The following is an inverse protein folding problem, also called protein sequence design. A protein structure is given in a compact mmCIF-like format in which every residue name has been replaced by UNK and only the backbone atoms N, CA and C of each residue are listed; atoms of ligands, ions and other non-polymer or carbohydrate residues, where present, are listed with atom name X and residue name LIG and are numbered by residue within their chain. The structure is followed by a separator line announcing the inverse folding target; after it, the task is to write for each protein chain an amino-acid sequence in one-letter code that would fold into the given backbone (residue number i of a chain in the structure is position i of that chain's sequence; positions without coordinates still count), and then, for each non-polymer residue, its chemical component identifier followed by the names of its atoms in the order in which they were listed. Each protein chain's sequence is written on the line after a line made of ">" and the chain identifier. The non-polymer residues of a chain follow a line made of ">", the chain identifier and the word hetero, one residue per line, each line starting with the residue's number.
data_IF_795603698350
#
_entry.id   IF_795603698350
#
_cell.length_a   1.000
_cell.length_b   1.000
_cell.length_c   1.000
_cell.angle_alpha   90.00
_cell.angle_beta   90.00
_cell.angle_gamma   90.00
#
_symmetry.space_group_name_H-M   'P 1'
#
loop_
_entity.id
_entity.type
_entity.pdbx_description
1 polymer ?
#
# COMPACT_ATOMS: atom_id res chain seq x y z
N UNK A 1 -50.21 33.96 39.76
CA UNK A 1 -49.96 34.18 38.29
C UNK A 1 -48.74 34.17 38.34
N UNK A 2 -47.95 33.51 37.89
CA UNK A 2 -46.27 33.49 36.90
C UNK A 2 -46.54 33.64 35.99
N UNK A 3 -46.53 34.88 35.27
CA UNK A 3 -46.13 35.08 34.12
C UNK A 3 -44.54 34.06 33.76
N UNK A 4 -45.16 33.16 33.05
CA UNK A 4 -43.63 32.44 31.91
C UNK A 4 -43.53 33.54 30.72
N UNK A 5 -42.15 34.40 31.14
CA UNK A 5 -41.60 34.68 29.63
C UNK A 5 -41.23 34.22 29.01
N UNK A 6 -41.63 33.78 27.95
CA UNK A 6 -41.30 33.14 26.91
C UNK A 6 -39.94 33.63 26.22
N UNK A 7 -38.82 32.65 26.70
CA UNK A 7 -37.13 32.85 26.80
C UNK A 7 -37.33 32.71 25.18
N UNK A 8 -37.17 34.05 24.13
CA UNK A 8 -37.08 33.83 22.69
C UNK A 8 -35.47 33.50 22.68
N UNK A 9 -35.40 32.00 22.18
CA UNK A 9 -34.34 31.52 22.29
C UNK A 9 -32.95 32.21 21.10
N UNK A 10 -31.88 32.33 21.59
CA UNK A 10 -31.09 33.10 21.23
C UNK A 10 -30.18 33.24 19.82
N UNK A 11 -30.23 34.17 19.05
CA UNK A 11 -30.37 34.10 17.57
C UNK A 11 -29.10 33.29 16.82
N UNK A 12 -27.83 33.33 17.84
CA UNK A 12 -26.99 32.25 17.83
C UNK A 12 -26.68 31.00 17.86
N UNK A 13 -28.09 30.57 18.56
CA UNK A 13 -28.33 29.44 19.04
C UNK A 13 -29.01 29.03 17.74
N UNK A 14 -29.84 29.32 16.51
CA UNK A 14 -30.15 29.39 15.63
C UNK A 14 -29.36 29.07 14.45
N UNK A 15 -28.19 29.65 14.68
CA UNK A 15 -27.21 29.68 13.69
C UNK A 15 -25.94 28.86 14.02
N UNK A 16 -26.17 28.20 15.10
CA UNK A 16 -25.29 27.11 15.04
C UNK A 16 -26.08 25.66 15.48
N UNK A 17 -27.26 26.05 15.15
CA UNK A 17 -28.36 24.73 14.84
C UNK A 17 -27.98 24.65 13.08
N UNK A 18 -28.12 25.31 12.56
CA UNK A 18 -28.41 25.68 11.52
C UNK A 18 -26.98 24.88 10.65
N UNK A 19 -25.83 25.82 10.78
CA UNK A 19 -23.93 25.22 10.99
C UNK A 19 -24.06 23.95 10.96
N UNK A 20 -24.63 23.39 12.59
CA UNK A 20 -24.23 21.74 12.13
C UNK A 20 -25.50 20.88 11.73
N UNK A 21 -26.30 21.41 11.12
CA UNK A 21 -27.25 20.45 10.19
C UNK A 21 -27.03 20.44 8.96
N UNK A 22 -26.19 21.25 8.69
CA UNK A 22 -25.08 21.74 7.19
C UNK A 22 -23.96 21.15 7.74
N UNK A 23 -23.31 20.83 8.44
CA UNK A 23 -22.01 19.92 8.65
C UNK A 23 -22.16 18.82 8.46
N UNK A 24 -23.27 18.14 9.43
CA UNK A 24 -23.83 16.44 8.84
C UNK A 24 -24.08 16.48 7.80
N UNK A 25 -24.83 16.94 6.79
CA UNK A 25 -25.24 17.20 5.79
C UNK A 25 -23.63 16.83 4.58
N UNK A 26 -22.84 17.58 4.59
CA UNK A 26 -21.28 17.18 4.43
C UNK A 26 -20.80 16.29 4.65
N UNK A 27 -20.99 15.81 6.21
CA UNK A 27 -19.89 14.63 6.50
C UNK A 27 -20.92 13.60 6.32
N UNK A 28 -22.17 13.33 5.48
CA UNK A 28 -23.23 11.70 5.39
C UNK A 28 -22.23 11.67 3.74
N UNK A 29 -21.93 10.41 3.84
CA UNK A 29 -21.46 10.03 2.85
C UNK A 29 -22.79 9.70 1.68
N UNK A 30 -22.37 10.89 0.30
CA UNK A 30 -23.18 11.01 -0.57
C UNK A 30 -22.72 9.95 -1.54
N UNK A 31 -23.78 9.22 -2.31
CA UNK A 31 -23.45 8.30 -3.05
C UNK A 31 -22.76 9.20 -4.77
N UNK A 32 -22.19 8.79 -5.02
CA UNK A 32 -20.97 9.24 -6.14
C UNK A 32 -22.24 8.55 -7.25
N UNK A 33 -22.21 9.61 -7.66
CA UNK A 33 -22.72 9.26 -9.22
C UNK A 33 -22.08 9.49 -10.33
N UNK A 34 -21.49 8.02 -10.48
CA UNK A 34 -20.55 7.64 -11.68
C UNK A 34 -20.81 8.43 -13.00
N UNK A 35 -20.25 9.20 -13.79
CA UNK A 35 -20.90 9.85 -14.98
C UNK A 35 -20.80 8.54 -16.14
N UNK A 36 -21.56 8.17 -17.58
CA UNK A 36 -20.85 7.37 -18.37
C UNK A 36 -19.47 7.27 -18.79
N UNK A 37 -19.07 9.03 -18.67
CA UNK A 37 -17.98 8.93 -19.54
C UNK A 37 -16.53 8.65 -18.52
N UNK A 38 -16.54 9.00 -16.79
CA UNK A 38 -16.03 8.54 -15.93
C UNK A 38 -16.01 6.30 -15.55
N UNK A 39 -17.37 5.98 -16.05
CA UNK A 39 -17.53 4.69 -16.24
C UNK A 39 -16.74 3.54 -17.58
N UNK A 40 -16.60 5.15 -18.41
CA UNK A 40 -15.68 3.92 -19.41
C UNK A 40 -13.89 4.30 -19.05
N UNK A 41 -13.61 5.20 -18.45
CA UNK A 41 -12.48 5.44 -18.04
C UNK A 41 -12.05 4.44 -17.00
N UNK A 42 -12.80 3.48 -16.28
CA UNK A 42 -12.43 2.86 -15.43
C UNK A 42 -12.49 1.36 -15.64
N UNK A 43 -12.91 1.10 -17.45
CA UNK A 43 -13.22 0.01 -17.92
C UNK A 43 -12.04 -0.85 -18.40
N UNK A 44 -10.94 -0.47 -17.85
CA UNK A 44 -9.74 -1.55 -18.05
C UNK A 44 -9.77 -2.97 -17.99
N UNK A 45 -8.94 -3.87 -18.59
CA UNK A 45 -9.28 -5.36 -18.49
C UNK A 45 -7.92 -6.48 -17.53
N UNK A 46 -8.12 -4.87 -16.76
CA UNK A 46 -6.54 -5.41 -15.59
C UNK A 46 -6.93 -4.12 -14.16
N UNK A 47 -6.57 -5.21 -13.40
CA UNK A 47 -6.93 -4.39 -11.92
C UNK A 47 -5.39 -5.18 -10.92
N UNK A 48 -5.59 -4.03 -9.81
CA UNK A 48 -4.86 -4.47 -9.12
C UNK A 48 -5.04 -5.03 -7.36
N UNK A 49 -4.88 -6.04 -7.16
CA UNK A 49 -5.15 -5.71 -5.03
C UNK A 49 -5.14 -4.28 -4.81
N UNK A 50 -4.22 -3.74 -4.61
CA UNK A 50 -3.99 -2.16 -3.85
C UNK A 50 -5.78 -1.84 -4.72
N UNK A 51 -5.87 -1.47 -5.69
CA UNK A 51 -7.18 -1.19 -6.50
C UNK A 51 -8.36 -1.55 -6.17
N UNK A 52 -8.25 -2.81 -5.83
CA UNK A 52 -9.75 -3.20 -5.16
C UNK A 52 -9.70 -2.93 -3.77
N UNK A 53 -8.59 -3.01 -2.83
CA UNK A 53 -8.52 -2.34 -1.59
C UNK A 53 -8.87 -1.45 -1.43
N UNK A 54 -8.46 -0.24 -2.28
CA UNK A 54 -8.69 1.00 -2.26
C UNK A 54 -10.28 1.00 -2.17
N UNK A 55 -11.36 0.65 -3.51
CA UNK A 55 -12.61 0.19 -4.13
C UNK A 55 -13.42 -0.17 -2.54
N UNK A 56 -12.84 -0.85 -1.62
CA UNK A 56 -13.74 -1.75 -0.87
C UNK A 56 -13.17 -0.76 0.57
N UNK A 57 -12.36 0.17 0.48
CA UNK A 57 -12.10 1.20 1.25
C UNK A 57 -12.59 1.88 1.55
N UNK A 58 -12.63 2.85 0.29
CA UNK A 58 -13.76 3.84 0.01
C UNK A 58 -13.88 3.85 -1.37
N UNK A 59 -15.05 3.98 -2.27
CA UNK A 59 -15.31 3.92 -3.56
C UNK A 59 -14.93 5.23 -4.24
N UNK A 60 -15.08 6.18 -3.00
CA UNK A 60 -14.53 7.39 -3.83
C UNK A 60 -13.33 7.97 -3.18
N UNK A 61 -12.56 7.31 -3.12
CA UNK A 61 -10.92 7.47 -2.69
C UNK A 61 -10.39 6.73 -3.86
N UNK A 62 -11.25 5.34 -4.56
CA UNK A 62 -10.55 5.24 -5.54
C UNK A 62 -11.23 5.82 -6.55
N UNK A 63 -12.28 6.33 -6.56
CA UNK A 63 -12.52 6.85 -7.88
C UNK A 63 -11.72 8.64 -8.53
N UNK A 64 -11.23 9.10 -7.25
CA UNK A 64 -10.58 10.22 -7.04
C UNK A 64 -9.09 9.53 -7.89
N UNK A 65 -9.05 8.89 -6.95
CA UNK A 65 -7.62 7.84 -7.58
C UNK A 65 -7.14 7.69 -8.86
N UNK A 66 -8.15 6.61 -9.30
CA UNK A 66 -7.91 5.71 -10.84
C UNK A 66 -9.01 6.53 -11.58
N UNK A 67 -9.93 7.04 -11.34
CA UNK A 67 -10.60 7.16 -12.50
C UNK A 67 -10.44 8.87 -12.89
N UNK A 68 -10.02 9.49 -11.93
CA UNK A 68 -9.69 10.96 -12.09
C UNK A 68 -8.31 11.40 -12.16
N UNK A 69 -7.39 10.38 -11.80
CA UNK A 69 -5.66 10.28 -11.75
C UNK A 69 -5.35 11.40 -10.73
N UNK A 70 -6.07 12.09 -9.54
CA UNK A 70 -6.01 12.64 -8.23
C UNK A 70 -4.72 12.34 -7.83
N UNK A 71 -3.36 12.91 -7.98
CA UNK A 71 -2.08 12.46 -6.91
C UNK A 71 -2.16 13.76 -6.00
N UNK A 72 -2.12 13.11 -4.60
CA UNK A 72 -1.62 13.93 -4.01
C UNK A 72 -0.09 14.44 -4.15
N UNK A 73 0.32 15.98 -4.20
CA UNK A 73 2.07 16.11 -4.05
C UNK A 73 2.47 15.35 -3.34
N UNK A 74 3.57 14.69 -3.22
CA UNK A 74 4.31 14.16 -2.20
C UNK A 74 5.08 14.99 -1.93
N UNK A 75 5.35 15.04 -0.54
CA UNK A 75 6.11 16.05 0.55
C UNK A 75 7.47 15.73 0.55
N UNK A 76 8.72 16.79 0.64
CA UNK A 76 10.22 16.00 0.23
C UNK A 76 10.40 14.94 1.26
N UNK A 77 9.62 14.98 2.23
CA UNK A 77 9.87 13.94 3.43
C UNK A 77 9.46 12.38 2.97
N UNK A 78 10.86 11.81 3.54
CA UNK A 78 10.45 10.31 3.71
C UNK A 78 9.24 9.56 3.76
N UNK A 79 8.49 9.07 2.40
CA UNK A 79 7.21 8.62 2.26
C UNK A 79 7.19 6.91 3.12
N UNK A 80 6.34 7.04 3.78
CA UNK A 80 6.27 5.62 4.38
C UNK A 80 6.26 4.44 3.05
N UNK A 81 6.21 5.02 2.02
CA UNK A 81 6.06 4.25 0.48
C UNK A 81 7.83 3.71 0.23
N UNK A 82 8.84 5.35 0.60
CA UNK A 82 9.89 4.71 0.15
C UNK A 82 10.58 3.66 1.20
N UNK A 83 10.12 3.96 2.44
CA UNK A 83 10.67 3.11 3.53
C UNK A 83 10.43 2.08 3.35
N UNK A 84 8.84 1.29 3.22
CA UNK A 84 8.74 0.01 2.26
C UNK A 84 9.47 -0.39 1.50
N UNK A 85 9.60 0.36 0.50
CA UNK A 85 10.21 0.48 -0.50
C UNK A 85 11.70 -0.87 -0.73
N UNK A 86 12.19 0.52 0.43
CA UNK A 86 13.84 -0.07 0.79
C UNK A 86 13.91 -1.25 1.48
N UNK A 87 13.05 -1.43 2.62
CA UNK A 87 13.20 -2.69 3.18
C UNK A 87 12.65 -4.18 2.24
N UNK A 88 11.85 -4.23 1.52
CA UNK A 88 11.35 -5.03 0.36
C UNK A 88 12.65 -5.06 -0.45
N UNK A 89 13.34 -4.16 -0.91
CA UNK A 89 14.50 -4.27 -1.70
C UNK A 89 15.65 -5.07 -1.10
N UNK A 90 16.10 -4.16 0.37
CA UNK A 90 16.58 -5.33 1.69
C UNK A 90 16.43 -6.63 0.94
N UNK A 91 14.79 -7.11 1.65
CA UNK A 91 14.31 -8.75 1.85
C UNK A 91 14.98 -9.49 0.21
N UNK A 92 14.08 -9.13 -0.75
CA UNK A 92 14.91 -9.67 -1.93
C UNK A 92 16.15 -9.83 -2.14
N UNK A 93 16.85 -8.78 -2.22
CA UNK A 93 18.67 -8.97 -2.41
C UNK A 93 19.17 -9.65 -1.16
N UNK A 94 18.50 -10.09 0.04
CA UNK A 94 19.57 -10.62 1.12
C UNK A 94 19.13 -12.10 0.72
N UNK A 95 17.98 -12.88 -0.32
CA UNK A 95 18.40 -13.85 -0.48
C UNK A 95 18.34 -14.43 -2.10
N UNK A 96 18.31 -13.47 -2.71
CA UNK A 96 18.88 -13.48 -3.63
C UNK A 96 20.91 -13.89 -4.21
N UNK A 97 21.52 -12.55 -3.41
CA UNK A 97 22.45 -12.32 -3.34
C UNK A 97 23.34 -12.58 -2.10
N UNK A 98 22.42 -12.56 -0.97
CA UNK A 98 23.69 -12.42 0.39
C UNK A 98 22.99 -13.57 1.69
N UNK A 99 21.99 -14.63 1.10
CA UNK A 99 22.00 -15.64 2.09
C UNK A 99 22.64 -16.68 2.90
N UNK A 100 23.76 -16.81 2.30
CA UNK A 100 24.95 -17.16 3.02
C UNK A 100 25.51 -16.10 3.82
N UNK A 101 25.47 -14.63 3.91
CA UNK A 101 26.40 -14.07 5.25
C UNK A 101 25.77 -14.13 6.68
N UNK A 102 26.27 -13.46 7.50
CA UNK A 102 25.34 -12.83 8.42
C UNK A 102 24.31 -12.00 8.34
N UNK A 103 22.96 -12.34 8.63
CA UNK A 103 22.03 -11.22 8.35
C UNK A 103 22.41 -10.01 9.00
N UNK A 104 23.03 -9.41 9.91
CA UNK A 104 23.26 -8.44 9.70
C UNK A 104 24.22 -7.44 9.03
N UNK A 105 24.88 -8.44 8.89
CA UNK A 105 26.14 -7.77 7.86
C UNK A 105 25.61 -7.49 6.82
N UNK A 106 25.00 -8.48 6.07
CA UNK A 106 23.91 -8.35 4.86
C UNK A 106 23.48 -7.18 4.74
N UNK A 107 22.41 -6.81 5.57
CA UNK A 107 21.10 -6.30 5.73
C UNK A 107 21.58 -4.67 5.80
N UNK A 108 23.23 -4.67 6.89
CA UNK A 108 24.13 -3.32 6.86
C UNK A 108 24.28 -3.03 5.36
N UNK A 109 25.00 -3.78 4.62
CA UNK A 109 25.78 -3.51 3.32
C UNK A 109 24.45 -2.82 2.17
N UNK A 110 23.29 -3.96 2.37
CA UNK A 110 22.20 -3.82 1.53
C UNK A 110 21.39 -2.30 1.76
N UNK A 111 21.38 -2.18 2.88
CA UNK A 111 20.33 -1.03 3.17
C UNK A 111 21.03 0.36 2.92
N UNK A 112 22.57 0.63 3.33
CA UNK A 112 23.50 1.25 2.72
C UNK A 112 23.45 1.19 1.40
N UNK A 113 23.69 0.65 0.28
CA UNK A 113 23.70 0.36 -1.36
C UNK A 113 21.89 0.88 -1.80
N UNK A 114 21.14 0.82 -0.86
CA UNK A 114 19.41 0.61 -1.13
C UNK A 114 19.26 2.76 -0.79
N UNK A 115 20.08 3.17 0.35
CA UNK A 115 20.00 4.13 0.52
C UNK A 115 20.52 5.22 -0.29
N UNK A 116 22.04 5.16 -0.37
CA UNK A 116 23.11 5.34 -1.61
C UNK A 116 22.29 5.83 -2.97
N UNK A 117 21.68 5.01 -3.05
CA UNK A 117 20.76 5.40 -4.49
C UNK A 117 19.28 6.51 -4.78
N UNK A 118 19.13 6.48 -2.84
CA UNK A 118 18.39 7.93 -3.08
C UNK A 118 19.05 9.00 -3.08
N UNK A 119 18.59 9.76 -3.70
CA UNK A 119 19.62 11.27 -4.05
C UNK A 119 19.89 12.14 -3.15
N UNK A 120 19.52 11.67 -1.49
CA UNK A 120 19.49 12.44 -0.64
C UNK A 120 20.85 12.95 0.10
N UNK A 121 20.42 13.54 1.07
CA UNK A 121 21.67 14.53 1.66
C UNK A 121 22.54 13.66 2.64
N UNK A 122 23.63 13.65 2.75
CA UNK A 122 24.83 12.87 3.60
C UNK A 122 23.81 12.43 5.08
N UNK A 123 23.53 13.59 5.46
CA UNK A 123 22.51 13.57 7.12
C UNK A 123 21.17 12.43 6.82
N UNK A 124 20.42 12.73 5.92
CA UNK A 124 19.42 12.15 5.87
C UNK A 124 20.00 10.64 5.80
N UNK A 125 20.89 10.22 4.62
CA UNK A 125 21.48 9.32 4.67
C UNK A 125 21.51 8.17 5.79
N UNK A 126 22.37 9.24 6.79
CA UNK A 126 23.23 8.55 8.41
C UNK A 126 21.29 8.51 9.40
N UNK A 127 20.33 8.94 9.62
CA UNK A 127 19.58 8.65 9.78
C UNK A 127 18.68 7.96 9.50
N UNK A 128 18.12 7.97 8.10
CA UNK A 128 17.42 6.58 7.59
C UNK A 128 18.61 5.31 8.15
N UNK A 129 19.56 4.91 7.96
CA UNK A 129 20.39 4.06 8.44
C UNK A 129 20.20 3.94 9.83
N UNK A 130 20.19 4.47 10.44
CA UNK A 130 19.49 4.49 12.28
C UNK A 130 18.41 3.93 12.48
N UNK A 131 17.20 4.57 11.70
CA UNK A 131 16.45 3.96 12.04
C UNK A 131 15.72 2.76 11.49
N UNK A 132 16.38 2.19 10.08
CA UNK A 132 16.02 0.75 9.38
C UNK A 132 16.90 0.25 9.38
N UNK A 133 18.10 0.33 9.90
CA UNK A 133 19.09 -0.82 9.74
C UNK A 133 18.46 -2.13 10.90
N UNK A 134 17.93 -2.45 12.05
CA UNK A 134 16.93 -2.75 12.74
C UNK A 134 15.85 -3.65 12.57
N UNK A 135 14.61 -3.21 12.13
CA UNK A 135 13.95 -3.60 11.02
C UNK A 135 14.88 -4.51 9.74
N UNK A 136 15.27 -3.73 8.87
CA UNK A 136 16.28 -4.99 8.01
C UNK A 136 16.96 -6.08 8.72
N UNK A 137 17.91 -5.87 9.56
CA UNK A 137 18.77 -7.40 10.48
C UNK A 137 17.45 -7.85 10.70
N UNK A 138 16.41 -7.73 11.32
CA UNK A 138 15.26 -8.55 11.98
C UNK A 138 14.89 -8.78 10.75
N UNK A 139 14.58 -8.88 9.32
CA UNK A 139 13.53 -9.15 8.60
C UNK A 139 14.61 -10.37 7.57
N UNK A 140 15.92 -9.69 7.63
CA UNK A 140 16.93 -10.85 7.14
C UNK A 140 17.19 -11.69 7.78
N UNK A 141 17.31 -11.78 9.68
CA UNK A 141 17.05 -12.91 10.07
C UNK A 141 16.20 -13.80 10.37
N UNK A 142 14.71 -13.37 10.30
CA UNK A 142 13.71 -13.97 10.28
C UNK A 142 13.31 -14.72 8.62
N UNK A 143 13.85 -14.00 7.49
CA UNK A 143 13.95 -15.00 6.74
C UNK A 143 14.62 -16.06 6.67
N UNK A 144 16.45 -15.72 7.10
CA UNK A 144 16.77 -17.28 7.53
C UNK A 144 16.37 -18.18 8.34
N UNK A 145 15.66 -18.14 9.24
CA UNK A 145 15.12 -18.87 10.24
C UNK A 145 14.28 -19.44 9.33
N UNK A 146 13.77 -18.77 8.57
CA UNK A 146 12.10 -19.14 8.03
C UNK A 146 12.83 -20.50 7.14
N UNK A 147 13.55 -20.01 6.20
CA UNK A 147 14.17 -20.93 5.62
C UNK A 147 15.00 -22.06 5.65
N UNK A 148 15.54 -22.26 6.82
CA UNK A 148 16.28 -22.87 7.35
C UNK A 148 15.69 -24.13 8.12
N UNK A 149 14.95 -23.41 8.87
CA UNK A 149 13.71 -23.94 9.77
C UNK A 149 12.60 -25.50 8.95
N UNK A 150 12.85 -24.82 7.78
CA UNK A 150 11.31 -25.65 6.86
C UNK A 150 12.13 -26.28 6.11
N UNK A 151 11.10 -26.66 4.69
CA UNK A 151 11.77 -27.58 3.38
C UNK A 151 10.93 -26.42 2.34
N UNK A 152 10.46 -25.59 2.15
CA UNK A 152 10.50 -24.56 1.18
C UNK A 152 11.61 -24.12 0.82
N UNK A 153 11.91 -23.91 -0.29
CA UNK A 153 13.14 -22.94 -0.89
C UNK A 153 12.43 -21.90 -1.96
N UNK A 154 13.09 -20.68 -1.82
CA UNK A 154 12.75 -19.39 -2.60
C UNK A 154 12.76 -19.45 -3.90
N UNK A 155 11.94 -19.80 -5.25
CA UNK A 155 12.09 -20.28 -6.51
C UNK A 155 11.87 -19.10 -7.13
N UNK A 156 11.45 -18.02 -6.37
CA UNK A 156 11.20 -16.46 -6.91
C UNK A 156 10.95 -15.52 -6.17
N UNK A 157 11.66 -14.23 -6.31
CA UNK A 157 11.52 -12.93 -5.67
C UNK A 157 11.02 -11.49 -6.81
N UNK A 158 10.07 -10.98 -6.01
CA UNK A 158 9.89 -9.82 -7.08
C UNK A 158 8.93 -10.11 -8.53
N UNK A 159 8.17 -11.31 -8.31
CA UNK A 159 7.60 -12.24 -9.36
C UNK A 159 5.86 -11.29 -9.70
N UNK A 160 6.29 -10.93 -11.04
CA UNK A 160 5.31 -9.81 -11.98
C UNK A 160 4.32 -11.07 -12.37
N UNK A 161 2.52 -10.84 -11.90
CA UNK A 161 1.81 -11.36 -12.50
C UNK A 161 0.94 -10.58 -13.60
N UNK A 162 0.10 -10.94 -14.61
CA UNK A 162 -0.45 -10.30 -15.17
C UNK A 162 -0.58 -10.29 -16.69
N UNK A 163 -0.81 -9.21 -17.68
CA UNK A 163 -0.75 -9.23 -19.29
C UNK A 163 0.66 -8.85 -19.41
N UNK A 164 1.54 -9.98 -20.50
CA UNK A 164 2.46 -10.00 -20.93
C UNK A 164 3.52 -10.29 -20.02
N UNK A 165 3.52 -10.99 -18.34
CA UNK A 165 4.39 -10.99 -17.50
C UNK A 165 4.32 -13.20 -17.81
N UNK A 166 5.54 -13.15 -17.16
CA UNK A 166 5.40 -14.73 -17.57
C UNK A 166 4.89 -15.46 -16.76
N UNK A 167 4.19 -14.73 -15.99
CA UNK A 167 2.53 -15.29 -14.92
C UNK A 167 1.29 -14.84 -15.34
N UNK A 168 0.37 -15.42 -15.92
CA UNK A 168 -1.18 -15.24 -15.90
C UNK A 168 -1.63 -14.67 -14.70
N UNK A 169 -1.98 -13.25 -14.67
CA UNK A 169 -2.81 -13.10 -13.69
C UNK A 169 -4.08 -13.87 -13.02
N UNK A 170 -4.26 -14.12 -12.29
CA UNK A 170 -5.75 -14.77 -11.93
C UNK A 170 -6.79 -14.14 -13.32
N UNK A 171 -7.52 -14.47 -13.46
CA UNK A 171 -8.95 -13.75 -14.32
C UNK A 171 -9.92 -14.34 -13.51
N UNK A 172 -10.99 -13.27 -13.75
CA UNK A 172 -12.49 -13.36 -12.98
C UNK A 172 -13.60 -12.55 -13.89
N UNK A 173 -14.69 -12.86 -13.96
CA UNK A 173 -15.45 -12.21 -14.73
C UNK A 173 -16.44 -10.98 -13.49
N UNK A 174 -16.46 -10.03 -13.64
CA UNK A 174 -17.18 -8.61 -13.84
C UNK A 174 -18.21 -8.44 -14.02
N UNK A 175 -19.42 -8.89 -14.36
CA UNK A 175 -20.72 -8.50 -14.91
C UNK A 175 -20.33 -8.86 -16.45
N UNK A 176 -19.92 -9.89 -17.31
CA UNK A 176 -19.58 -10.41 -18.35
C UNK A 176 -18.59 -9.69 -18.90
N UNK A 177 -17.57 -9.31 -18.14
CA UNK A 177 -16.37 -8.58 -18.57
C UNK A 177 -15.02 -9.68 -17.82
N UNK A 178 -14.36 -10.07 -18.36
CA UNK A 178 -13.21 -10.88 -17.71
C UNK A 178 -12.21 -9.10 -17.66
N UNK A 179 -11.98 -9.37 -16.29
CA UNK A 179 -11.05 -8.80 -16.07
C UNK A 179 -9.68 -9.45 -15.26
N UNK A 180 -8.44 -9.43 -15.27
CA UNK A 180 -7.42 -10.14 -14.96
C UNK A 180 -6.47 -9.48 -13.72
N UNK A 181 -6.02 -10.11 -12.43
CA UNK A 181 -5.15 -9.61 -11.97
C UNK A 181 -4.16 -9.10 -12.03
N UNK A 182 -3.47 -7.94 -11.52
CA UNK A 182 -1.98 -7.94 -12.10
C UNK A 182 -1.53 -7.54 -10.80
N UNK A 183 -0.41 -8.04 -10.61
CA UNK A 183 0.26 -7.17 -9.30
C UNK A 183 1.98 -8.22 -9.21
N UNK A 184 2.51 -7.65 -8.07
CA UNK A 184 4.15 -8.52 -7.75
C UNK A 184 3.82 -9.19 -7.01
N UNK A 185 4.73 -10.64 -6.73
CA UNK A 185 4.28 -11.33 -5.66
C UNK A 185 5.88 -11.35 -5.09
N UNK A 186 6.56 -10.70 -3.61
CA UNK A 186 7.66 -10.34 -3.13
C UNK A 186 8.39 -11.86 -3.25
N UNK A 187 7.81 -12.83 -2.41
CA UNK A 187 8.86 -14.33 -2.35
C UNK A 187 7.45 -14.90 -2.85
N UNK A 188 8.10 -15.97 -3.77
CA UNK A 188 7.47 -17.56 -3.90
C UNK A 188 8.35 -18.52 -3.39
N UNK A 189 8.16 -19.20 -2.50
CA UNK A 189 8.80 -20.63 -2.38
C UNK A 189 8.26 -22.32 -2.60
N UNK A 190 8.92 -22.94 -2.91
CA UNK A 190 8.54 -24.53 -3.66
C UNK A 190 8.66 -25.41 -2.93
N UNK A 191 8.41 -26.39 -2.57
CA UNK A 191 8.52 -27.67 -2.00
C UNK A 191 7.55 -28.90 -3.17
N UNK A 192 7.93 -29.41 -3.46
CA UNK A 192 7.36 -30.63 -4.91
C UNK A 192 6.85 -29.58 -5.57
N UNK A 193 5.44 -30.23 -5.27
CA UNK A 193 4.53 -29.82 -5.99
C UNK A 193 3.81 -28.67 -5.07
N UNK A 194 4.24 -28.39 -4.01
CA UNK A 194 3.00 -27.02 -2.93
C UNK A 194 4.12 -26.11 -3.73
N UNK A 195 3.48 -24.65 -3.58
CA UNK A 195 3.83 -23.25 -3.42
C UNK A 195 3.07 -22.44 -2.70
N UNK A 196 4.56 -22.14 -1.82
CA UNK A 196 4.04 -20.21 -0.76
C UNK A 196 4.54 -19.14 -1.29
N UNK A 197 3.14 -18.59 -1.41
CA UNK A 197 3.28 -16.66 -1.56
C UNK A 197 3.41 -15.77 -0.25
N UNK A 198 4.74 -15.49 -0.62
CA UNK A 198 4.85 -14.77 0.87
C UNK A 198 4.71 -13.11 0.38
N UNK A 199 4.44 -12.03 1.62
CA UNK A 199 4.44 -10.91 0.97
C UNK A 199 4.80 -10.40 2.17
N UNK A 200 5.79 -9.36 2.11
CA UNK A 200 6.80 -8.67 3.18
C UNK A 200 5.65 -7.45 4.04
N UNK A 201 5.11 -6.96 4.89
CA UNK A 201 4.39 -6.25 5.93
C UNK A 201 5.51 -5.17 6.28
N UNK A 202 5.74 -4.00 6.58
CA UNK A 202 6.51 -3.51 7.06
C UNK A 202 5.16 -2.40 8.08
#
# INVERSE_FOLDING_TARGET
>A
SESRESGDEPAWMDYTRKLCAGAEKWMMPQPLSVSAIAGKLMTGSTTTATRLETYFTCPRKHYYRYALGVTVPEEAELSALDIGNMIHSVAERYVSEAFGQPPYAAAKRLLAEAIASTEKSEEDNKRMMRLLLGEAAGLCGGIKAQIEAGSFRPVGEEVRIGPGCEYAGPEFDANGRRVMLSGKIDRIDGYGDLVRLIDYKT
#
